data_IF_473607735961
#
_entry.id   IF_473607735961
#
_cell.length_a   1.000
_cell.length_b   1.000
_cell.length_c   1.000
_cell.angle_alpha   90.00
_cell.angle_beta   90.00
_cell.angle_gamma   90.00
#
_symmetry.space_group_name_H-M   'P 1'
#
loop_
_entity.id
_entity.type
_entity.pdbx_description
1 polymer ?
2 non-polymer ?
3 non-polymer ?
4 non-polymer ?
5 non-polymer ?
6 water ?
#
# COMPACT_ATOMS: atom_id res chain seq x y z
N UNK A 6 -1.48 -15.70 28.39
CA UNK A 6 -2.47 -14.73 27.84
C UNK A 6 -2.91 -15.08 26.42
N UNK A 7 -4.22 -15.17 26.19
CA UNK A 7 -4.75 -15.31 24.82
C UNK A 7 -4.54 -14.03 24.04
N UNK A 8 -4.58 -14.15 22.72
CA UNK A 8 -4.10 -13.08 21.85
C UNK A 8 -4.95 -13.09 20.59
N UNK A 9 -5.16 -11.91 20.03
CA UNK A 9 -5.88 -11.85 18.76
C UNK A 9 -4.97 -12.24 17.60
N UNK A 10 -3.67 -12.30 17.87
CA UNK A 10 -2.61 -12.47 16.86
C UNK A 10 -1.99 -13.86 16.97
N UNK A 11 -1.40 -14.35 15.89
CA UNK A 11 -0.41 -15.42 15.95
C UNK A 11 0.87 -15.03 15.20
N UNK A 12 2.03 -15.22 15.82
CA UNK A 12 3.33 -14.94 15.19
C UNK A 12 3.82 -16.09 14.31
N UNK A 13 4.48 -15.75 13.21
CA UNK A 13 5.17 -16.74 12.39
C UNK A 13 6.61 -16.32 12.14
N UNK A 14 7.47 -17.31 11.92
CA UNK A 14 8.69 -17.11 11.14
C UNK A 14 8.49 -17.65 9.73
N UNK A 15 9.51 -17.47 8.88
CA UNK A 15 9.38 -17.75 7.45
C UNK A 15 9.24 -19.24 7.18
N UNK A 16 9.88 -20.06 8.00
CA UNK A 16 9.67 -21.51 7.94
C UNK A 16 8.19 -21.84 8.13
N UNK A 17 7.67 -21.48 9.31
CA UNK A 17 6.25 -21.72 9.60
C UNK A 17 5.39 -21.21 8.44
N UNK A 18 5.76 -20.06 7.90
CA UNK A 18 4.88 -19.37 6.97
C UNK A 18 4.89 -20.03 5.59
N UNK A 19 6.06 -20.45 5.14
CA UNK A 19 6.19 -20.99 3.78
C UNK A 19 5.49 -22.33 3.64
N UNK A 20 5.44 -23.09 4.74
CA UNK A 20 4.62 -24.30 4.78
C UNK A 20 3.19 -24.04 4.31
N UNK A 21 2.65 -22.87 4.60
CA UNK A 21 1.27 -22.58 4.27
C UNK A 21 1.02 -22.27 2.79
N UNK A 22 2.06 -22.44 1.98
CA UNK A 22 1.91 -22.21 0.54
C UNK A 22 0.96 -23.23 -0.06
N UNK A 23 0.98 -24.44 0.50
CA UNK A 23 0.42 -25.64 -0.11
C UNK A 23 0.66 -25.76 -1.61
N UNK A 24 -0.41 -25.91 -2.36
CA UNK A 24 -0.29 -26.35 -3.75
C UNK A 24 -0.07 -25.15 -4.68
N UNK A 25 -0.03 -23.97 -4.08
CA UNK A 25 -0.29 -22.73 -4.81
C UNK A 25 0.77 -22.51 -5.90
N UNK A 26 0.33 -22.42 -7.16
CA UNK A 26 1.21 -22.28 -8.31
C UNK A 26 1.91 -20.92 -8.35
N UNK A 27 3.13 -20.89 -8.87
CA UNK A 27 3.85 -19.63 -9.08
C UNK A 27 3.76 -19.19 -10.54
N UNK A 28 3.22 -17.99 -10.77
CA UNK A 28 2.93 -17.55 -12.13
C UNK A 28 3.73 -16.31 -12.51
N UNK A 29 4.95 -16.18 -11.98
CA UNK A 29 5.75 -14.98 -12.20
C UNK A 29 7.16 -15.29 -12.71
N UNK A 30 7.56 -14.62 -13.80
CA UNK A 30 8.95 -14.62 -14.26
C UNK A 30 9.85 -13.82 -13.32
N UNK A 31 11.16 -14.03 -13.45
CA UNK A 31 12.13 -13.09 -12.92
C UNK A 31 12.10 -11.76 -13.68
N UNK A 32 11.84 -11.81 -14.98
CA UNK A 32 11.71 -10.58 -15.75
C UNK A 32 10.44 -9.80 -15.39
N UNK A 33 9.39 -10.49 -14.98
CA UNK A 33 8.17 -9.79 -14.57
C UNK A 33 8.33 -9.21 -13.17
N UNK A 34 8.94 -9.99 -12.29
CA UNK A 34 9.26 -9.56 -10.94
C UNK A 34 10.13 -8.30 -10.95
N UNK A 35 11.09 -8.26 -11.86
CA UNK A 35 11.96 -7.10 -11.99
C UNK A 35 11.14 -5.83 -12.16
N UNK A 36 10.11 -5.87 -12.99
CA UNK A 36 9.42 -4.64 -13.37
C UNK A 36 8.50 -4.16 -12.27
N UNK A 37 8.37 -4.94 -11.20
CA UNK A 37 7.43 -4.58 -10.14
C UNK A 37 8.20 -4.04 -8.93
N UNK A 38 9.51 -4.19 -8.93
CA UNK A 38 10.25 -3.77 -7.75
C UNK A 38 10.78 -2.34 -7.79
N UNK A 39 10.63 -1.63 -6.67
CA UNK A 39 11.07 -0.25 -6.63
C UNK A 39 12.56 -0.12 -6.35
N UNK A 40 13.12 1.04 -6.66
CA UNK A 40 14.47 1.37 -6.22
C UNK A 40 14.71 0.94 -4.78
N UNK A 41 15.71 0.07 -4.61
CA UNK A 41 16.19 -0.29 -3.28
C UNK A 41 15.48 -1.51 -2.72
N UNK A 42 14.48 -2.03 -3.43
CA UNK A 42 13.78 -3.21 -2.93
C UNK A 42 14.41 -4.51 -3.42
N UNK A 43 14.55 -5.47 -2.52
CA UNK A 43 15.48 -6.56 -2.74
C UNK A 43 14.79 -7.88 -3.04
N UNK A 44 13.52 -7.81 -3.41
CA UNK A 44 12.68 -9.00 -3.47
C UNK A 44 13.11 -9.92 -4.61
N UNK A 45 13.18 -11.22 -4.36
CA UNK A 45 13.35 -12.20 -5.44
C UNK A 45 12.26 -13.26 -5.47
N UNK A 46 12.31 -14.16 -6.45
CA UNK A 46 11.33 -15.24 -6.56
C UNK A 46 11.23 -16.10 -5.31
N UNK A 47 12.31 -16.19 -4.55
CA UNK A 47 12.23 -16.99 -3.35
C UNK A 47 11.29 -16.29 -2.35
N UNK A 48 11.50 -15.00 -2.12
CA UNK A 48 10.61 -14.24 -1.26
C UNK A 48 9.15 -14.33 -1.71
N UNK A 49 8.92 -14.20 -3.01
CA UNK A 49 7.57 -14.41 -3.52
C UNK A 49 6.99 -15.79 -3.20
N UNK A 50 7.81 -16.83 -3.31
CA UNK A 50 7.34 -18.21 -3.13
C UNK A 50 6.95 -18.43 -1.68
N UNK A 51 7.81 -17.98 -0.78
CA UNK A 51 7.74 -18.34 0.63
C UNK A 51 6.84 -17.42 1.44
N UNK A 52 6.73 -16.18 0.98
CA UNK A 52 6.03 -15.14 1.72
C UNK A 52 4.76 -14.75 0.98
N UNK A 53 4.88 -14.49 -0.31
CA UNK A 53 3.75 -13.89 -1.03
C UNK A 53 2.74 -14.93 -1.48
N UNK A 54 3.12 -16.20 -1.43
CA UNK A 54 2.26 -17.23 -2.00
C UNK A 54 1.25 -17.77 -0.97
N UNK A 55 1.72 -18.08 0.24
CA UNK A 55 0.79 -18.26 1.35
C UNK A 55 -0.20 -17.10 1.46
N UNK A 56 0.32 -15.88 1.53
CA UNK A 56 -0.50 -14.69 1.56
C UNK A 56 -1.57 -14.69 0.47
N UNK A 57 -1.18 -14.94 -0.77
CA UNK A 57 -2.15 -14.87 -1.85
C UNK A 57 -3.25 -15.91 -1.61
N UNK A 58 -2.86 -17.03 -0.98
CA UNK A 58 -3.78 -18.12 -0.74
C UNK A 58 -4.82 -17.74 0.31
N UNK A 59 -4.35 -17.42 1.51
CA UNK A 59 -5.17 -16.79 2.54
C UNK A 59 -6.22 -15.83 1.96
N UNK A 60 -5.79 -14.91 1.11
CA UNK A 60 -6.72 -13.93 0.57
C UNK A 60 -7.82 -14.58 -0.25
N UNK A 61 -7.48 -15.63 -1.01
CA UNK A 61 -8.45 -16.31 -1.85
C UNK A 61 -9.46 -17.08 -1.02
N UNK A 62 -8.98 -17.67 0.06
CA UNK A 62 -9.83 -18.29 1.07
C UNK A 62 -10.85 -17.29 1.63
N UNK A 63 -10.37 -16.08 1.89
CA UNK A 63 -11.18 -14.99 2.42
C UNK A 63 -12.14 -14.33 1.44
N UNK A 64 -11.78 -14.19 0.17
CA UNK A 64 -12.70 -13.59 -0.80
C UNK A 64 -14.03 -14.34 -0.88
N UNK A 65 -13.93 -15.66 -1.07
CA UNK A 65 -15.08 -16.55 -1.01
C UNK A 65 -15.88 -16.30 0.27
N UNK A 66 -15.22 -16.39 1.41
CA UNK A 66 -15.87 -16.28 2.73
C UNK A 66 -16.50 -14.92 3.03
N UNK A 67 -15.80 -13.85 2.65
CA UNK A 67 -16.30 -12.49 2.86
C UNK A 67 -17.48 -12.18 1.95
N UNK A 68 -17.62 -12.94 0.86
CA UNK A 68 -18.78 -12.77 0.00
C UNK A 68 -20.05 -13.34 0.63
N UNK A 69 -19.92 -14.50 1.28
CA UNK A 69 -21.02 -15.13 2.01
C UNK A 69 -21.62 -14.12 2.98
N UNK A 70 -20.75 -13.30 3.56
CA UNK A 70 -21.16 -12.23 4.47
C UNK A 70 -22.05 -11.12 3.86
N UNK A 71 -21.72 -10.65 2.66
CA UNK A 71 -22.54 -9.60 2.06
C UNK A 71 -23.81 -10.21 1.47
N UNK A 72 -23.71 -11.46 1.04
CA UNK A 72 -24.85 -12.19 0.53
C UNK A 72 -25.88 -12.35 1.65
N UNK A 73 -25.40 -12.48 2.89
CA UNK A 73 -26.28 -12.70 4.04
C UNK A 73 -27.11 -11.47 4.36
N UNK A 74 -26.49 -10.31 4.29
CA UNK A 74 -27.20 -9.06 4.41
C UNK A 74 -28.20 -8.83 3.28
N UNK A 75 -27.82 -9.16 2.06
CA UNK A 75 -28.68 -8.92 0.91
C UNK A 75 -29.87 -9.89 0.96
N UNK A 76 -29.65 -11.07 1.51
CA UNK A 76 -30.72 -12.04 1.73
C UNK A 76 -31.71 -11.51 2.77
N UNK A 77 -31.17 -10.98 3.87
CA UNK A 77 -31.98 -10.37 4.92
C UNK A 77 -32.84 -9.25 4.36
N UNK A 78 -32.27 -8.44 3.46
CA UNK A 78 -32.96 -7.31 2.87
C UNK A 78 -33.92 -7.68 1.74
N UNK A 79 -34.06 -8.98 1.48
CA UNK A 79 -34.88 -9.47 0.39
C UNK A 79 -34.51 -8.87 -0.95
N UNK A 80 -33.21 -8.88 -1.26
CA UNK A 80 -32.67 -8.29 -2.47
C UNK A 80 -32.41 -9.34 -3.55
N UNK A 81 -32.45 -8.94 -4.83
CA UNK A 81 -31.87 -9.67 -5.97
C UNK A 81 -30.64 -10.48 -5.58
N UNK A 82 -30.31 -11.51 -6.37
CA UNK A 82 -29.30 -12.51 -5.97
C UNK A 82 -27.84 -12.08 -6.11
N UNK A 83 -27.57 -11.09 -6.97
CA UNK A 83 -26.21 -10.65 -7.26
C UNK A 83 -25.50 -11.57 -8.26
N UNK A 84 -25.41 -11.12 -9.51
CA UNK A 84 -24.65 -11.81 -10.55
C UNK A 84 -23.19 -12.00 -10.20
N UNK A 85 -22.69 -13.24 -10.35
CA UNK A 85 -21.30 -13.51 -9.92
C UNK A 85 -20.25 -12.98 -10.90
N UNK A 86 -20.71 -12.46 -12.04
CA UNK A 86 -19.87 -11.65 -12.91
C UNK A 86 -19.86 -10.18 -12.49
N UNK A 87 -20.24 -9.92 -11.24
CA UNK A 87 -19.87 -8.70 -10.53
C UNK A 87 -20.25 -8.73 -9.04
N UNK A 88 -19.46 -9.42 -8.22
CA UNK A 88 -19.76 -9.37 -6.79
C UNK A 88 -19.43 -8.02 -6.16
N UNK A 89 -19.45 -7.97 -4.84
CA UNK A 89 -19.03 -6.78 -4.13
C UNK A 89 -17.52 -6.85 -3.96
N UNK A 90 -16.79 -5.86 -4.52
CA UNK A 90 -15.35 -5.81 -4.59
C UNK A 90 -14.65 -6.07 -3.26
N UNK A 91 -13.58 -6.86 -3.29
CA UNK A 91 -12.76 -7.10 -2.11
C UNK A 91 -11.74 -5.96 -2.01
N UNK A 92 -11.70 -5.31 -0.84
CA UNK A 92 -10.79 -4.18 -0.68
C UNK A 92 -9.60 -4.53 0.19
N UNK A 93 -8.40 -4.31 -0.33
CA UNK A 93 -7.20 -4.57 0.46
C UNK A 93 -6.44 -3.28 0.67
N UNK A 94 -6.12 -3.00 1.93
CA UNK A 94 -5.28 -1.86 2.25
C UNK A 94 -3.84 -2.28 2.43
N UNK A 95 -2.92 -1.42 1.99
CA UNK A 95 -1.49 -1.60 2.29
C UNK A 95 -0.87 -0.35 2.91
N UNK A 96 -0.36 -0.51 4.13
CA UNK A 96 0.17 0.62 4.88
C UNK A 96 1.62 0.40 5.30
N UNK A 97 2.21 1.47 5.82
CA UNK A 97 3.52 1.47 6.43
C UNK A 97 4.24 2.77 6.08
N UNK A 98 5.43 2.94 6.65
CA UNK A 98 6.24 4.13 6.44
C UNK A 98 6.60 4.40 4.99
N UNK A 99 6.90 5.66 4.70
CA UNK A 99 7.65 6.01 3.50
C UNK A 99 8.91 5.16 3.48
N UNK A 100 9.36 4.76 2.29
CA UNK A 100 10.62 4.04 2.09
C UNK A 100 10.62 2.58 2.56
N UNK A 101 9.47 2.04 2.96
CA UNK A 101 9.46 0.68 3.51
C UNK A 101 9.11 -0.33 2.41
N UNK A 102 8.78 0.18 1.22
CA UNK A 102 8.49 -0.72 0.11
C UNK A 102 7.04 -1.11 -0.09
N UNK A 103 6.11 -0.40 0.57
CA UNK A 103 4.68 -0.66 0.39
C UNK A 103 4.40 -0.90 -1.08
N UNK A 104 4.94 0.01 -1.89
CA UNK A 104 4.80 0.02 -3.34
C UNK A 104 5.06 -1.34 -4.01
N UNK A 105 6.18 -1.95 -3.64
CA UNK A 105 6.58 -3.19 -4.27
C UNK A 105 5.60 -4.27 -3.83
N UNK A 106 5.41 -4.36 -2.52
CA UNK A 106 4.44 -5.30 -1.96
C UNK A 106 3.08 -5.21 -2.66
N UNK A 107 2.61 -4.02 -2.96
CA UNK A 107 1.27 -3.93 -3.50
C UNK A 107 1.22 -4.36 -4.96
N UNK A 108 2.17 -3.91 -5.77
CA UNK A 108 2.33 -4.41 -7.14
C UNK A 108 2.57 -5.93 -7.25
N UNK A 109 3.36 -6.48 -6.34
CA UNK A 109 3.54 -7.91 -6.41
C UNK A 109 2.21 -8.58 -6.14
N UNK A 110 1.61 -8.28 -4.99
CA UNK A 110 0.29 -8.79 -4.67
C UNK A 110 -0.71 -8.63 -5.81
N UNK A 111 -0.77 -7.45 -6.42
CA UNK A 111 -1.69 -7.29 -7.55
C UNK A 111 -1.43 -8.35 -8.60
N UNK A 112 -0.15 -8.61 -8.87
CA UNK A 112 0.21 -9.44 -10.01
C UNK A 112 -0.15 -10.89 -9.72
N UNK A 113 0.25 -11.38 -8.56
CA UNK A 113 -0.20 -12.69 -8.08
C UNK A 113 -1.71 -12.86 -8.15
N UNK A 114 -2.45 -11.89 -7.62
CA UNK A 114 -3.91 -12.01 -7.61
C UNK A 114 -4.54 -12.02 -8.99
N UNK A 115 -3.92 -11.34 -9.96
CA UNK A 115 -4.58 -11.21 -11.26
C UNK A 115 -4.39 -12.49 -12.05
N UNK A 116 -3.43 -13.30 -11.60
CA UNK A 116 -3.16 -14.61 -12.16
C UNK A 116 -3.87 -15.70 -11.35
N UNK A 117 -5.15 -15.46 -11.08
CA UNK A 117 -6.02 -16.48 -10.51
C UNK A 117 -6.98 -16.95 -11.59
N UNK A 118 -7.70 -18.03 -11.33
CA UNK A 118 -8.55 -18.68 -12.31
C UNK A 118 -9.57 -17.75 -12.97
N UNK A 119 -10.36 -17.06 -12.15
CA UNK A 119 -11.29 -16.04 -12.63
C UNK A 119 -10.65 -15.21 -13.76
N UNK A 120 -9.33 -15.10 -13.72
CA UNK A 120 -8.62 -13.91 -14.20
C UNK A 120 -9.31 -12.63 -13.77
N UNK A 121 -9.24 -12.32 -12.46
CA UNK A 121 -10.03 -11.26 -11.86
C UNK A 121 -9.43 -9.90 -12.18
N UNK A 122 -10.28 -8.89 -12.37
CA UNK A 122 -9.81 -7.50 -12.47
C UNK A 122 -9.34 -6.96 -11.13
N UNK A 123 -8.01 -6.84 -11.00
CA UNK A 123 -7.37 -6.34 -9.78
C UNK A 123 -6.71 -4.99 -10.02
N UNK A 124 -7.31 -3.93 -9.48
CA UNK A 124 -6.80 -2.58 -9.68
C UNK A 124 -5.99 -2.17 -8.46
N UNK A 125 -5.11 -1.18 -8.65
CA UNK A 125 -4.25 -0.74 -7.55
C UNK A 125 -4.20 0.77 -7.51
N UNK A 126 -4.50 1.32 -6.33
CA UNK A 126 -4.53 2.77 -6.19
C UNK A 126 -3.71 3.20 -4.99
N UNK A 127 -2.91 4.25 -5.15
CA UNK A 127 -2.17 4.83 -4.03
C UNK A 127 -2.87 6.11 -3.63
N UNK A 128 -2.70 6.50 -2.37
CA UNK A 128 -3.39 7.64 -1.83
C UNK A 128 -2.72 8.94 -2.25
N UNK A 129 -1.69 8.81 -3.08
CA UNK A 129 -0.87 9.96 -3.45
C UNK A 129 -1.72 10.97 -4.17
N UNK A 130 -2.59 10.50 -5.05
CA UNK A 130 -3.41 11.38 -5.86
C UNK A 130 -4.54 12.02 -5.07
N UNK A 131 -4.63 11.69 -3.79
CA UNK A 131 -5.59 12.33 -2.92
C UNK A 131 -4.88 13.32 -2.04
N UNK A 132 -3.61 13.59 -2.33
CA UNK A 132 -2.98 14.71 -1.67
C UNK A 132 -3.67 15.99 -2.15
N UNK A 133 -3.71 17.01 -1.31
CA UNK A 133 -4.07 18.32 -1.82
C UNK A 133 -2.97 18.80 -2.75
N UNK A 134 -3.34 19.53 -3.80
CA UNK A 134 -2.31 20.04 -4.69
C UNK A 134 -1.48 21.00 -3.89
N UNK A 135 -0.29 21.32 -4.38
CA UNK A 135 0.63 22.19 -3.66
C UNK A 135 -0.03 23.50 -3.28
N UNK A 136 -0.75 24.09 -4.24
CA UNK A 136 -1.33 25.42 -4.05
C UNK A 136 -2.32 25.37 -2.89
N UNK A 137 -3.08 24.29 -2.78
CA UNK A 137 -3.96 24.13 -1.62
C UNK A 137 -3.21 23.83 -0.32
N UNK A 138 -2.05 23.19 -0.43
CA UNK A 138 -1.30 22.85 0.77
C UNK A 138 -0.62 24.12 1.27
N UNK A 139 -0.01 24.86 0.36
CA UNK A 139 0.52 26.19 0.67
C UNK A 139 -0.53 26.99 1.45
N UNK A 140 -1.73 27.05 0.90
CA UNK A 140 -2.85 27.70 1.55
C UNK A 140 -3.02 27.23 3.00
N UNK A 141 -3.07 25.93 3.21
CA UNK A 141 -3.31 25.40 4.55
C UNK A 141 -2.06 25.39 5.42
N UNK A 142 -0.97 25.92 4.89
CA UNK A 142 0.28 25.93 5.64
C UNK A 142 0.91 24.54 5.84
N UNK A 143 0.72 23.65 4.87
CA UNK A 143 1.09 22.25 5.04
C UNK A 143 2.10 21.73 4.02
N UNK A 144 2.80 22.64 3.36
CA UNK A 144 3.84 22.28 2.43
C UNK A 144 4.97 21.45 3.04
N UNK A 145 5.06 21.42 4.36
CA UNK A 145 6.07 20.60 5.05
C UNK A 145 5.44 19.49 5.87
N UNK A 146 4.25 19.07 5.46
CA UNK A 146 3.56 17.99 6.16
C UNK A 146 2.89 17.04 5.18
N UNK A 147 3.36 17.08 3.95
CA UNK A 147 2.91 16.17 2.92
C UNK A 147 3.09 14.79 3.51
N UNK A 148 2.05 13.98 3.46
CA UNK A 148 2.05 12.65 4.04
C UNK A 148 1.34 12.55 5.38
N UNK A 149 1.25 13.66 6.10
CA UNK A 149 0.41 13.69 7.29
C UNK A 149 -1.08 13.57 6.93
N UNK A 150 -1.89 13.01 7.84
CA UNK A 150 -3.32 12.81 7.55
C UNK A 150 -3.98 14.06 6.97
N UNK A 151 -3.60 15.23 7.48
CA UNK A 151 -4.32 16.44 7.11
C UNK A 151 -3.89 16.99 5.74
N UNK A 152 -2.92 16.33 5.10
CA UNK A 152 -2.46 16.79 3.80
C UNK A 152 -3.23 16.10 2.70
N UNK A 153 -4.11 15.18 3.08
CA UNK A 153 -4.98 14.44 2.16
C UNK A 153 -6.41 14.99 2.13
N UNK A 154 -7.04 14.90 0.97
CA UNK A 154 -8.47 15.05 0.86
C UNK A 154 -9.09 13.72 1.27
N UNK A 155 -9.21 13.51 2.57
CA UNK A 155 -9.82 12.30 3.11
C UNK A 155 -11.24 12.05 2.61
N UNK A 156 -12.05 13.11 2.54
CA UNK A 156 -13.42 12.99 2.06
C UNK A 156 -13.43 12.48 0.62
N UNK A 157 -12.60 13.09 -0.22
CA UNK A 157 -12.53 12.66 -1.62
C UNK A 157 -12.10 11.20 -1.69
N UNK A 158 -11.15 10.84 -0.84
CA UNK A 158 -10.64 9.46 -0.77
C UNK A 158 -11.73 8.48 -0.37
N UNK A 159 -12.40 8.76 0.75
CA UNK A 159 -13.55 7.99 1.19
C UNK A 159 -14.64 7.87 0.12
N UNK A 160 -14.90 8.96 -0.62
CA UNK A 160 -15.92 8.91 -1.67
C UNK A 160 -15.52 7.89 -2.71
N UNK A 161 -14.25 7.91 -3.07
CA UNK A 161 -13.72 6.97 -4.06
C UNK A 161 -13.98 5.51 -3.71
N UNK A 162 -13.50 5.08 -2.55
CA UNK A 162 -13.54 3.65 -2.17
C UNK A 162 -14.97 3.23 -1.93
N UNK A 163 -15.73 4.11 -1.28
CA UNK A 163 -17.15 3.87 -1.06
C UNK A 163 -17.79 3.66 -2.43
N UNK A 164 -17.48 4.55 -3.35
CA UNK A 164 -18.03 4.45 -4.70
C UNK A 164 -17.77 3.09 -5.31
N UNK A 165 -16.51 2.66 -5.25
CA UNK A 165 -16.08 1.38 -5.82
C UNK A 165 -16.73 0.19 -5.12
N UNK A 166 -16.67 0.16 -3.80
CA UNK A 166 -17.19 -1.01 -3.08
C UNK A 166 -18.71 -1.13 -3.14
N UNK A 167 -19.40 -0.01 -3.33
CA UNK A 167 -20.84 -0.01 -3.48
C UNK A 167 -21.33 -0.36 -4.90
N UNK A 168 -20.43 -0.85 -5.75
CA UNK A 168 -20.82 -1.45 -7.03
C UNK A 168 -20.92 -0.51 -8.22
N UNK A 169 -20.42 0.71 -8.08
CA UNK A 169 -20.43 1.65 -9.19
C UNK A 169 -19.71 1.10 -10.42
N UNK A 170 -20.05 1.60 -11.59
CA UNK A 170 -19.50 1.09 -12.84
C UNK A 170 -18.11 1.65 -13.06
N UNK A 171 -17.93 2.91 -12.66
CA UNK A 171 -16.62 3.53 -12.69
C UNK A 171 -16.47 4.58 -11.59
N UNK A 172 -15.24 4.78 -11.13
CA UNK A 172 -14.91 5.91 -10.26
C UNK A 172 -13.53 6.46 -10.59
N UNK A 173 -13.36 7.77 -10.43
CA UNK A 173 -12.13 8.44 -10.80
C UNK A 173 -11.35 8.88 -9.58
N UNK A 174 -10.02 8.80 -9.67
CA UNK A 174 -9.12 9.31 -8.65
C UNK A 174 -8.11 10.24 -9.33
N UNK A 175 -7.68 11.30 -8.64
CA UNK A 175 -6.66 12.13 -9.27
C UNK A 175 -5.29 11.46 -9.22
N UNK A 176 -4.28 12.09 -9.82
CA UNK A 176 -3.01 11.44 -10.05
C UNK A 176 -1.85 12.32 -9.60
N UNK A 177 -0.91 11.74 -8.87
CA UNK A 177 0.20 12.49 -8.32
C UNK A 177 1.52 12.26 -9.07
N UNK A 178 2.26 13.31 -9.34
CA UNK A 178 3.61 13.16 -9.91
C UNK A 178 4.67 13.42 -8.84
N UNK A 179 5.46 12.41 -8.52
CA UNK A 179 6.65 12.57 -7.70
C UNK A 179 7.67 13.48 -8.37
N UNK A 180 7.88 13.26 -9.66
CA UNK A 180 8.88 14.03 -10.38
C UNK A 180 8.56 15.51 -10.28
N UNK A 181 7.31 15.88 -10.54
CA UNK A 181 6.88 17.28 -10.50
C UNK A 181 6.41 17.73 -9.13
N UNK A 182 6.36 16.81 -8.16
CA UNK A 182 6.03 17.17 -6.78
C UNK A 182 4.63 17.76 -6.60
N UNK A 183 3.69 17.36 -7.45
CA UNK A 183 2.33 17.89 -7.37
C UNK A 183 1.32 17.01 -8.08
N UNK A 184 0.05 17.26 -7.79
CA UNK A 184 -1.04 16.60 -8.49
C UNK A 184 -1.00 16.99 -9.96
N UNK A 185 -1.32 16.06 -10.85
CA UNK A 185 -1.17 16.36 -12.26
C UNK A 185 -2.46 16.96 -12.81
N UNK A 186 -2.38 18.19 -13.33
CA UNK A 186 -3.59 18.78 -13.87
C UNK A 186 -4.25 17.86 -14.90
N UNK A 187 -5.53 17.56 -14.71
CA UNK A 187 -6.33 16.92 -15.75
C UNK A 187 -6.19 15.41 -15.78
N UNK A 188 -5.31 14.87 -14.94
CA UNK A 188 -5.03 13.43 -14.98
C UNK A 188 -6.02 12.66 -14.11
N UNK A 189 -6.47 11.51 -14.60
CA UNK A 189 -7.38 10.66 -13.84
C UNK A 189 -7.00 9.20 -13.95
N UNK A 190 -7.21 8.47 -12.86
CA UNK A 190 -7.20 7.02 -12.89
C UNK A 190 -8.63 6.54 -12.81
N UNK A 191 -9.02 5.63 -13.69
CA UNK A 191 -10.40 5.22 -13.78
C UNK A 191 -10.50 3.76 -13.38
N UNK A 192 -11.23 3.52 -12.30
CA UNK A 192 -11.40 2.18 -11.76
C UNK A 192 -12.80 1.69 -12.09
N UNK A 193 -12.88 0.56 -12.78
CA UNK A 193 -14.15 0.11 -13.37
C UNK A 193 -14.56 -1.20 -12.70
N UNK A 194 -15.41 -1.08 -11.68
CA UNK A 194 -15.95 -2.25 -11.00
C UNK A 194 -14.96 -3.41 -10.97
N UNK A 195 -13.77 -3.19 -10.38
CA UNK A 195 -12.82 -4.29 -10.23
C UNK A 195 -13.37 -5.39 -9.32
N UNK A 196 -12.69 -6.54 -9.29
CA UNK A 196 -13.04 -7.60 -8.34
C UNK A 196 -12.34 -7.35 -7.00
N UNK A 197 -11.16 -6.77 -7.09
CA UNK A 197 -10.28 -6.55 -5.95
C UNK A 197 -9.68 -5.17 -6.18
N UNK A 198 -9.75 -4.35 -5.15
CA UNK A 198 -9.09 -3.06 -5.18
C UNK A 198 -8.07 -3.02 -4.06
N UNK A 199 -6.80 -2.80 -4.42
CA UNK A 199 -5.77 -2.64 -3.42
C UNK A 199 -5.54 -1.15 -3.24
N UNK A 200 -5.57 -0.71 -1.99
CA UNK A 200 -5.40 0.71 -1.73
C UNK A 200 -4.17 0.86 -0.88
N UNK A 201 -3.18 1.57 -1.43
CA UNK A 201 -1.87 1.62 -0.80
C UNK A 201 -1.54 3.04 -0.33
N UNK A 202 -1.17 3.21 0.94
CA UNK A 202 -0.77 4.53 1.41
C UNK A 202 -0.34 4.48 2.85
N UNK A 203 0.36 5.51 3.32
CA UNK A 203 0.83 5.64 4.70
C UNK A 203 -0.24 5.43 5.75
N UNK A 204 -1.37 6.11 5.57
CA UNK A 204 -2.29 6.28 6.68
C UNK A 204 -3.63 5.59 6.45
N UNK A 205 -3.64 4.65 5.51
CA UNK A 205 -4.89 4.02 5.11
C UNK A 205 -5.53 3.22 6.24
N UNK A 206 -4.77 2.88 7.28
CA UNK A 206 -5.37 2.15 8.40
C UNK A 206 -5.82 3.05 9.56
N UNK A 207 -5.69 4.34 9.39
CA UNK A 207 -6.27 5.26 10.35
C UNK A 207 -7.78 5.15 10.58
N UNK A 208 -8.19 5.63 11.74
CA UNK A 208 -9.52 5.45 12.29
C UNK A 208 -9.87 6.79 12.90
N UNK A 209 -11.15 7.07 13.10
CA UNK A 209 -11.53 8.45 13.42
C UNK A 209 -13.01 8.66 13.67
N UNK A 210 -13.38 9.92 13.97
CA UNK A 210 -14.71 10.29 14.38
C UNK A 210 -15.68 10.08 13.22
N UNK A 211 -15.16 9.81 12.03
CA UNK A 211 -16.01 9.55 10.88
C UNK A 211 -15.64 8.20 10.25
N UNK A 212 -16.53 7.68 9.43
CA UNK A 212 -16.25 6.41 8.77
C UNK A 212 -15.14 6.64 7.75
N UNK A 213 -14.13 5.78 7.75
CA UNK A 213 -12.94 6.00 6.92
C UNK A 213 -12.61 4.76 6.09
N UNK A 214 -11.67 4.89 5.15
CA UNK A 214 -11.36 3.75 4.30
C UNK A 214 -10.92 2.50 5.05
N UNK A 215 -10.32 2.64 6.24
CA UNK A 215 -9.97 1.48 7.04
C UNK A 215 -11.21 0.67 7.46
N UNK A 216 -12.37 1.32 7.48
CA UNK A 216 -13.61 0.61 7.83
C UNK A 216 -14.13 -0.18 6.64
N UNK A 217 -13.75 0.22 5.43
CA UNK A 217 -14.09 -0.56 4.25
C UNK A 217 -13.16 -1.71 3.85
N UNK A 218 -12.02 -1.89 4.51
CA UNK A 218 -11.10 -2.94 4.08
C UNK A 218 -11.64 -4.31 4.49
N UNK A 219 -11.61 -5.28 3.59
CA UNK A 219 -11.81 -6.68 3.95
C UNK A 219 -10.52 -7.40 4.35
N UNK A 220 -9.37 -6.81 4.07
CA UNK A 220 -8.08 -7.35 4.46
C UNK A 220 -7.07 -6.22 4.40
N UNK A 221 -6.13 -6.18 5.34
CA UNK A 221 -5.10 -5.15 5.29
C UNK A 221 -3.70 -5.73 5.46
N UNK A 222 -2.71 -5.11 4.83
CA UNK A 222 -1.32 -5.38 5.20
C UNK A 222 -0.68 -4.15 5.80
N UNK A 223 0.22 -4.38 6.75
CA UNK A 223 1.14 -3.36 7.20
C UNK A 223 2.57 -3.88 7.04
N UNK A 224 3.33 -3.22 6.18
CA UNK A 224 4.74 -3.51 5.96
C UNK A 224 5.59 -2.77 6.98
N UNK A 225 6.34 -3.52 7.78
CA UNK A 225 7.01 -3.00 8.98
C UNK A 225 8.53 -3.25 8.94
N UNK A 226 9.26 -2.46 9.71
CA UNK A 226 10.69 -2.67 9.88
C UNK A 226 11.09 -1.77 11.02
N UNK A 227 12.26 -2.04 11.61
CA UNK A 227 12.80 -1.20 12.65
C UNK A 227 13.01 0.20 12.12
N UNK A 228 12.70 1.19 12.94
CA UNK A 228 12.67 2.57 12.46
C UNK A 228 14.02 3.03 11.90
N UNK A 229 15.12 2.62 12.53
CA UNK A 229 16.45 3.01 12.06
C UNK A 229 16.77 2.36 10.73
N UNK A 230 16.34 1.11 10.56
CA UNK A 230 16.48 0.51 9.25
C UNK A 230 15.80 1.35 8.19
N UNK A 231 14.52 1.67 8.41
CA UNK A 231 13.77 2.45 7.42
C UNK A 231 14.45 3.78 7.11
N UNK A 232 15.00 4.43 8.13
CA UNK A 232 15.75 5.65 7.90
C UNK A 232 16.90 5.38 6.96
N UNK A 233 17.62 4.30 7.22
CA UNK A 233 18.76 3.94 6.40
C UNK A 233 18.30 3.68 4.97
N UNK A 234 17.18 2.98 4.79
CA UNK A 234 16.71 2.74 3.42
C UNK A 234 16.36 4.04 2.72
N UNK A 235 15.80 4.95 3.50
CA UNK A 235 15.37 6.24 2.96
C UNK A 235 16.53 7.14 2.56
N UNK A 236 17.50 7.30 3.46
CA UNK A 236 18.71 8.07 3.16
C UNK A 236 19.38 7.44 1.94
N UNK A 237 19.53 6.13 2.01
CA UNK A 237 20.19 5.37 0.98
C UNK A 237 19.52 5.57 -0.39
N UNK A 238 18.19 5.53 -0.43
CA UNK A 238 17.47 5.72 -1.68
C UNK A 238 17.59 7.17 -2.18
N UNK A 239 17.63 8.10 -1.24
CA UNK A 239 17.91 9.48 -1.57
C UNK A 239 19.25 9.66 -2.30
N UNK A 240 20.36 9.16 -1.74
CA UNK A 240 21.63 9.23 -2.48
C UNK A 240 21.54 8.57 -3.86
N UNK A 241 20.88 7.42 -3.96
CA UNK A 241 20.76 6.74 -5.24
C UNK A 241 19.99 7.54 -6.28
N UNK A 242 18.97 8.27 -5.83
CA UNK A 242 18.11 8.99 -6.77
C UNK A 242 18.82 10.16 -7.41
N UNK A 243 19.97 10.53 -6.87
CA UNK A 243 20.82 11.55 -7.51
C UNK A 243 21.18 11.22 -8.95
N UNK A 244 21.19 9.93 -9.30
CA UNK A 244 21.47 9.59 -10.69
C UNK A 244 20.29 8.98 -11.47
N UNK A 245 19.20 8.67 -10.76
CA UNK A 245 17.95 8.34 -11.44
C UNK A 245 17.08 9.59 -11.49
N UNK A 246 16.13 9.71 -10.58
CA UNK A 246 15.08 10.72 -10.73
C UNK A 246 15.59 12.14 -10.63
N UNK A 247 16.35 12.47 -9.59
CA UNK A 247 16.88 13.82 -9.42
C UNK A 247 17.68 14.30 -10.63
N UNK A 248 18.20 13.37 -11.42
CA UNK A 248 19.03 13.71 -12.58
C UNK A 248 18.24 14.39 -13.67
N UNK A 249 16.96 14.08 -13.78
CA UNK A 249 16.05 14.77 -14.69
C UNK A 249 16.04 16.26 -14.41
N UNK A 250 16.21 17.09 -15.46
CA UNK A 250 16.16 18.54 -15.25
C UNK A 250 14.77 19.01 -14.83
N UNK A 251 13.75 18.20 -15.10
CA UNK A 251 12.38 18.57 -14.73
C UNK A 251 12.10 18.26 -13.27
N UNK A 252 13.02 17.53 -12.63
CA UNK A 252 12.76 17.06 -11.29
C UNK A 252 12.65 18.26 -10.38
N UNK A 253 11.62 18.26 -9.55
CA UNK A 253 11.45 19.27 -8.54
C UNK A 253 12.60 19.25 -7.52
N UNK A 254 13.40 18.19 -7.52
CA UNK A 254 14.55 18.11 -6.63
C UNK A 254 15.84 17.92 -7.41
N UNK A 255 15.88 18.47 -8.62
CA UNK A 255 17.08 18.47 -9.42
C UNK A 255 18.26 19.13 -8.73
N UNK A 256 18.00 20.06 -7.81
CA UNK A 256 19.11 20.69 -7.10
C UNK A 256 19.91 19.65 -6.34
N UNK A 257 19.25 18.56 -5.98
CA UNK A 257 19.90 17.53 -5.16
C UNK A 257 20.90 16.65 -5.89
N UNK A 258 20.76 16.54 -7.21
CA UNK A 258 21.65 15.74 -8.05
C UNK A 258 23.14 15.96 -7.78
N UNK A 259 23.52 17.22 -7.56
CA UNK A 259 24.93 17.62 -7.45
C UNK A 259 25.53 17.35 -6.08
N UNK A 260 24.69 17.29 -5.04
CA UNK A 260 25.17 17.04 -3.68
C UNK A 260 26.21 15.94 -3.56
N UNK A 261 27.17 16.15 -2.68
CA UNK A 261 28.13 15.12 -2.27
C UNK A 261 27.43 13.99 -1.55
N UNK A 262 28.05 12.82 -1.49
CA UNK A 262 27.54 11.75 -0.65
C UNK A 262 27.15 12.33 0.69
N UNK A 263 27.99 13.22 1.20
CA UNK A 263 27.86 13.66 2.58
C UNK A 263 26.84 14.79 2.76
N UNK A 264 26.82 15.75 1.83
CA UNK A 264 25.78 16.78 1.88
C UNK A 264 24.39 16.15 1.74
N UNK A 265 24.32 15.02 1.02
CA UNK A 265 23.03 14.44 0.66
C UNK A 265 22.52 13.67 1.87
N UNK A 266 23.45 13.01 2.56
CA UNK A 266 23.10 12.33 3.79
C UNK A 266 22.51 13.33 4.79
N UNK A 267 23.10 14.52 4.82
CA UNK A 267 22.61 15.59 5.70
C UNK A 267 21.22 16.07 5.32
N UNK A 268 21.00 16.36 4.04
CA UNK A 268 19.67 16.70 3.53
C UNK A 268 18.61 15.64 3.85
N UNK A 269 18.93 14.37 3.61
CA UNK A 269 17.94 13.31 3.72
C UNK A 269 17.60 13.04 5.18
N UNK A 270 18.61 13.00 6.03
CA UNK A 270 18.39 12.95 7.47
C UNK A 270 17.46 14.04 8.00
N UNK A 271 17.51 15.21 7.37
CA UNK A 271 16.76 16.35 7.86
C UNK A 271 15.28 16.18 7.52
N UNK A 272 15.02 15.78 6.29
CA UNK A 272 13.68 15.41 5.84
C UNK A 272 13.10 14.28 6.68
N UNK A 273 13.87 13.24 6.92
CA UNK A 273 13.41 12.17 7.79
C UNK A 273 13.07 12.73 9.17
N UNK A 274 13.97 13.55 9.71
CA UNK A 274 13.86 14.03 11.08
C UNK A 274 12.62 14.89 11.28
N UNK A 275 12.25 15.65 10.25
CA UNK A 275 11.21 16.66 10.39
C UNK A 275 9.84 16.26 9.83
N UNK A 276 9.80 15.31 8.90
CA UNK A 276 8.54 14.94 8.26
C UNK A 276 8.21 13.45 8.43
N UNK A 277 9.03 12.60 7.84
CA UNK A 277 8.67 11.20 7.71
C UNK A 277 8.71 10.42 9.03
N UNK A 278 9.66 10.76 9.90
CA UNK A 278 9.77 10.05 11.16
C UNK A 278 8.63 10.41 12.11
N UNK A 279 8.42 11.70 12.39
CA UNK A 279 7.28 12.15 13.19
C UNK A 279 5.96 11.57 12.70
N UNK A 280 5.78 11.49 11.38
CA UNK A 280 4.53 10.95 10.86
C UNK A 280 4.41 9.45 11.12
N UNK A 281 5.53 8.74 11.03
CA UNK A 281 5.56 7.31 11.28
C UNK A 281 5.22 7.05 12.75
N UNK A 282 5.85 7.83 13.64
CA UNK A 282 5.69 7.66 15.08
C UNK A 282 4.29 8.07 15.53
N UNK A 283 3.79 9.17 15.01
CA UNK A 283 2.58 9.81 15.50
C UNK A 283 1.35 9.20 14.83
N UNK A 284 1.42 8.89 13.54
CA UNK A 284 0.19 8.49 12.85
C UNK A 284 0.18 7.08 12.28
N UNK A 285 1.30 6.61 11.75
CA UNK A 285 1.35 5.34 11.05
C UNK A 285 1.51 4.17 12.00
N UNK A 286 2.53 4.23 12.84
CA UNK A 286 2.84 3.14 13.78
C UNK A 286 1.68 2.84 14.73
N UNK A 287 0.94 3.88 15.16
CA UNK A 287 -0.29 3.62 15.88
C UNK A 287 -1.38 2.89 15.08
N UNK A 288 -1.23 2.71 13.77
CA UNK A 288 -2.24 1.93 13.05
C UNK A 288 -1.89 0.45 12.91
N UNK A 289 -0.66 0.08 13.26
CA UNK A 289 -0.22 -1.29 13.06
C UNK A 289 -1.07 -2.37 13.74
N UNK A 290 -1.51 -2.11 14.99
CA UNK A 290 -2.31 -3.12 15.67
C UNK A 290 -3.58 -3.61 14.96
N UNK A 291 -4.10 -2.86 14.00
CA UNK A 291 -5.36 -3.26 13.39
C UNK A 291 -5.18 -4.13 12.15
N UNK A 292 -3.95 -4.16 11.63
CA UNK A 292 -3.66 -4.76 10.34
C UNK A 292 -3.93 -6.25 10.40
N UNK A 293 -4.41 -6.82 9.30
CA UNK A 293 -4.68 -8.26 9.30
C UNK A 293 -3.36 -9.02 9.35
N UNK A 294 -2.40 -8.61 8.53
CA UNK A 294 -1.08 -9.23 8.48
C UNK A 294 0.00 -8.17 8.46
N UNK A 295 0.85 -8.17 9.48
CA UNK A 295 2.09 -7.42 9.46
C UNK A 295 3.27 -8.21 8.86
N UNK A 296 3.92 -7.62 7.85
CA UNK A 296 5.11 -8.19 7.26
C UNK A 296 6.33 -7.49 7.80
N UNK A 297 7.06 -8.20 8.66
CA UNK A 297 8.24 -7.67 9.29
C UNK A 297 9.49 -7.91 8.44
N UNK A 298 10.26 -6.85 8.23
CA UNK A 298 11.45 -6.89 7.38
C UNK A 298 12.70 -6.60 8.21
N UNK A 299 13.73 -7.39 7.94
CA UNK A 299 15.03 -7.16 8.55
C UNK A 299 15.80 -6.13 7.73
N UNK A 300 16.89 -5.62 8.31
CA UNK A 300 17.68 -4.55 7.71
C UNK A 300 18.05 -4.78 6.26
N UNK A 301 18.00 -6.03 5.81
CA UNK A 301 18.28 -6.30 4.40
C UNK A 301 17.02 -6.36 3.53
N UNK A 302 15.90 -5.84 4.02
CA UNK A 302 14.61 -5.79 3.32
C UNK A 302 13.85 -7.10 3.27
N UNK A 303 14.41 -8.10 3.94
CA UNK A 303 13.92 -9.46 3.87
C UNK A 303 12.76 -9.61 4.84
N UNK A 304 11.64 -10.15 4.36
CA UNK A 304 10.56 -10.46 5.28
C UNK A 304 10.87 -11.77 6.01
N UNK A 305 11.13 -11.69 7.31
CA UNK A 305 11.44 -12.90 8.06
C UNK A 305 10.46 -13.24 9.19
N UNK A 306 9.63 -12.28 9.59
CA UNK A 306 8.54 -12.57 10.52
C UNK A 306 7.19 -12.06 10.02
N UNK A 307 6.11 -12.67 10.50
CA UNK A 307 4.76 -12.25 10.19
C UNK A 307 3.86 -12.33 11.41
N UNK A 308 2.89 -11.42 11.51
CA UNK A 308 1.92 -11.40 12.59
C UNK A 308 0.54 -11.41 11.96
N UNK A 309 -0.24 -12.46 12.23
CA UNK A 309 -1.55 -12.58 11.63
C UNK A 309 -2.62 -12.31 12.67
N UNK A 310 -3.62 -11.53 12.28
CA UNK A 310 -4.81 -11.36 13.11
C UNK A 310 -5.73 -12.56 12.92
N UNK A 311 -5.80 -13.37 13.97
CA UNK A 311 -6.74 -14.49 14.08
C UNK A 311 -8.09 -13.95 14.56
N UNK A 312 -8.06 -13.03 15.52
CA UNK A 312 -9.25 -12.25 15.87
C UNK A 312 -9.11 -10.79 15.45
#
# INVERSE_FOLDING_TARGET
MSRLSEPSPYVEFDRRQWRALRMSTPLALTEEELVGLRGLGEQIDLLEVEEVYLPLARLIHLQVAARQRLFAATAEFLGEPQQNPDRPVPFIIGVAGSVAVGKSTTARVLQALLARWDHHPRVDLVTTDGFLYPNAELQRRNLMHRKGFPESYNRRALMRFVTSVKSGSDYACAPVYSHLHYDIIPGAEQVVRHPDILILEGLNVLQTGPTLMVSDLFDFSLYVDARIEDIEQWYVSRFLAMRTTAFADPESHFHHYAAFSDSQAVVAAREIWRTINRPNLVENILPTRPRATLVLRKDADHSINRLRLRKL
#
